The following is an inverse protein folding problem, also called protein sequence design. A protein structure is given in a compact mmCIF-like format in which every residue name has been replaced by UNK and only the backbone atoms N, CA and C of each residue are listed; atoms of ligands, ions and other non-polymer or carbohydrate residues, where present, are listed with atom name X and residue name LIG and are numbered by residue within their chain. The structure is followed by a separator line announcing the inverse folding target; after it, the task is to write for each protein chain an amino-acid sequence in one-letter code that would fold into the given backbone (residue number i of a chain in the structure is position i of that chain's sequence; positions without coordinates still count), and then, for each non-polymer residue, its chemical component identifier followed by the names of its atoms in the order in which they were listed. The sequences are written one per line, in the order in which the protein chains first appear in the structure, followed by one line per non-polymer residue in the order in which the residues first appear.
data_IF_137396257103
#
_entry.id   IF_137396257103
#
_cell.length_a   1.000
_cell.length_b   1.000
_cell.length_c   1.000
_cell.angle_alpha   90.00
_cell.angle_beta   90.00
_cell.angle_gamma   90.00
#
_symmetry.space_group_name_H-M   'P 1'
#
loop_
_entity.id
_entity.type
_entity.pdbx_description
1 polymer ?
#
# COMPACT_ATOMS: atom_id res chain seq x y z
N UNK A 1 -22.46 5.79 -6.94
CA UNK A 1 -22.36 5.20 -4.99
C UNK A 1 -20.73 5.20 -5.24
N UNK A 2 -19.92 5.99 -4.27
CA UNK A 2 -18.61 5.80 -3.65
C UNK A 2 -18.09 4.67 -2.73
N UNK A 3 -17.18 3.89 -3.41
CA UNK A 3 -16.93 2.77 -2.44
C UNK A 3 -15.56 3.29 -1.96
N UNK A 4 -14.90 3.05 -0.70
CA UNK A 4 -14.08 3.09 0.08
C UNK A 4 -13.07 2.21 -0.33
N UNK A 5 -11.44 2.38 -0.15
CA UNK A 5 -10.76 1.41 -1.12
C UNK A 5 -9.57 2.13 0.01
N UNK A 6 -9.16 0.66 0.65
CA UNK A 6 -7.50 0.87 1.22
C UNK A 6 -6.17 0.24 0.01
N UNK A 7 -5.43 0.84 0.10
CA UNK A 7 -4.37 1.20 -0.92
C UNK A 7 -3.07 0.72 -0.35
N UNK A 8 -2.40 -0.53 -0.45
CA UNK A 8 -0.68 -0.80 0.09
C UNK A 8 -0.15 0.02 -0.60
N UNK A 9 1.13 1.39 -0.72
CA UNK A 9 2.21 2.06 -1.45
C UNK A 9 3.47 1.11 -0.76
N UNK A 10 4.24 1.01 -1.58
CA UNK A 10 5.65 0.50 -1.66
C UNK A 10 7.05 0.62 -2.06
N UNK A 11 7.55 0.90 -1.70
CA UNK A 11 9.26 1.53 -2.22
C UNK A 11 10.68 0.91 -1.90
N UNK A 12 11.72 0.48 -2.60
CA UNK A 12 12.68 0.48 -1.92
C UNK A 12 13.97 0.67 -2.92
N UNK A 13 13.42 1.93 -4.07
CA UNK A 13 13.92 1.92 -4.73
C UNK A 13 14.32 3.94 -5.11
N UNK A 14 15.87 4.22 -5.08
CA UNK A 14 15.75 6.13 -5.36
C UNK A 14 15.18 6.60 -4.06
N UNK A 15 14.81 7.65 -4.03
CA UNK A 15 13.94 8.55 -3.28
C UNK A 15 12.95 8.21 -3.13
N UNK A 16 12.49 7.32 -2.46
CA UNK A 16 11.41 6.30 -1.89
C UNK A 16 9.90 6.92 -1.58
N UNK A 17 10.80 8.47 -0.32
CA UNK A 17 9.78 8.94 0.07
C UNK A 17 8.84 9.87 -0.68
N UNK A 18 9.30 10.41 -1.20
CA UNK A 18 9.07 11.09 -2.75
C UNK A 18 8.36 10.37 -3.71
N UNK A 19 8.39 10.18 -3.96
CA UNK A 19 7.84 8.60 -4.50
C UNK A 19 6.95 8.24 -4.21
N UNK A 20 6.62 8.07 -3.01
CA UNK A 20 5.23 7.17 -2.17
C UNK A 20 4.63 9.30 -2.24
N UNK A 21 4.69 10.17 -1.50
CA UNK A 21 3.92 11.36 -1.92
C UNK A 21 3.58 11.34 -3.34
N UNK A 22 4.33 11.16 -4.22
CA UNK A 22 4.09 11.65 -5.66
C UNK A 22 2.90 10.67 -5.88
N UNK A 23 2.81 9.41 -5.76
CA UNK A 23 1.73 8.70 -6.25
C UNK A 23 0.56 8.46 -5.13
N UNK A 24 0.97 9.07 -4.00
CA UNK A 24 -0.41 9.41 -3.30
C UNK A 24 -1.11 10.81 -3.65
N UNK A 25 -0.22 11.59 -4.28
CA UNK A 25 -0.99 12.68 -5.09
C UNK A 25 -1.92 12.21 -6.46
N UNK A 26 -1.29 11.04 -7.15
CA UNK A 26 -1.74 11.03 -8.15
C UNK A 26 -3.38 10.43 -8.09
N UNK A 27 -2.90 9.53 -7.11
CA UNK A 27 -4.10 8.30 -6.66
C UNK A 27 -5.36 9.37 -5.75
N UNK A 28 -4.74 10.44 -5.60
CA UNK A 28 -6.17 11.50 -5.01
C UNK A 28 -6.55 11.92 -6.22
N UNK A 29 -6.19 11.99 -7.22
CA UNK A 29 -7.20 12.22 -8.41
C UNK A 29 -8.57 11.78 -8.92
N UNK A 30 -8.53 10.10 -7.84
CA UNK A 30 -9.68 9.37 -8.26
C UNK A 30 -10.53 9.46 -7.18
N UNK A 31 -10.04 10.28 -5.90
CA UNK A 31 -11.08 10.27 -4.75
C UNK A 31 -11.60 10.91 -4.94
N UNK A 32 -13.22 10.60 -4.34
CA UNK A 32 -14.42 11.63 -4.39
C UNK A 32 -14.55 12.10 -3.08
N UNK A 33 -13.70 11.76 -2.41
CA UNK A 33 -13.57 12.44 -1.08
C UNK A 33 -11.68 12.96 -0.32
N UNK A 34 -11.72 13.18 0.98
CA UNK A 34 -10.69 13.98 1.19
C UNK A 34 -9.86 12.95 1.25
N UNK A 35 -8.78 12.27 0.92
CA UNK A 35 -7.44 11.02 0.94
C UNK A 35 -7.31 10.68 2.15
N UNK A 36 -7.13 10.06 2.85
CA UNK A 36 -6.67 9.52 4.13
C UNK A 36 -5.64 8.59 4.13
N UNK A 37 -4.15 8.83 4.73
CA UNK A 37 -2.93 8.24 4.82
C UNK A 37 -2.29 8.18 5.69
N UNK A 38 -1.89 6.89 5.90
CA UNK A 38 -0.72 6.69 6.73
C UNK A 38 0.51 7.83 6.98
N UNK A 39 1.22 7.30 8.54
CA UNK A 39 2.56 7.96 7.87
C UNK A 39 3.41 6.96 6.78
N UNK A 40 4.76 7.24 6.52
CA UNK A 40 5.50 6.59 5.50
C UNK A 40 6.24 5.39 6.83
N UNK A 41 6.09 4.18 6.95
CA UNK A 41 6.71 3.04 7.96
C UNK A 41 8.30 2.73 6.99
N UNK A 42 9.10 2.93 7.84
CA UNK A 42 10.42 2.27 7.28
C UNK A 42 10.78 0.73 7.66
N UNK A 43 10.77 -0.15 7.04
CA UNK A 43 10.99 -1.54 7.32
C UNK A 43 12.49 -1.70 6.92
N UNK A 44 13.12 -3.09 7.96
CA UNK A 44 13.81 -3.40 7.52
C UNK A 44 14.34 -4.82 7.44
N UNK A 45 14.43 -5.56 6.26
CA UNK A 45 14.33 -7.04 6.69
C UNK A 45 14.85 -7.98 7.53
N UNK A 46 14.10 -8.37 8.02
CA UNK A 46 15.72 -9.35 9.43
C UNK A 46 16.19 -10.73 8.65
N UNK A 47 17.19 -10.49 9.26
CA UNK A 47 17.78 -11.78 8.54
C UNK A 47 18.70 -11.32 7.38
N UNK A 48 18.52 -10.03 6.91
CA UNK A 48 19.02 -9.60 5.64
C UNK A 48 20.51 -9.15 5.80
N UNK A 49 21.96 -9.01 5.63
CA UNK A 49 22.70 -8.17 5.57
C UNK A 49 22.44 -6.83 4.83
N UNK A 50 23.24 -5.74 5.40
CA UNK A 50 23.10 -4.45 5.01
C UNK A 50 22.74 -4.11 3.61
N UNK A 51 23.12 -5.12 2.93
CA UNK A 51 22.68 -5.11 1.27
C UNK A 51 21.62 -4.86 0.64
N UNK A 52 20.69 -4.98 1.53
CA UNK A 52 19.51 -5.47 1.06
C UNK A 52 18.82 -3.83 1.53
N UNK A 53 18.22 -2.75 0.17
CA UNK A 53 17.88 -1.65 0.80
C UNK A 53 16.63 -1.92 1.67
N UNK A 54 16.39 -0.32 2.63
CA UNK A 54 15.04 -0.87 3.38
C UNK A 54 13.98 -0.32 2.38
N UNK A 55 12.52 -0.79 2.81
CA UNK A 55 11.75 -0.71 2.26
C UNK A 55 10.68 0.64 3.01
N UNK A 56 10.00 1.10 2.17
CA UNK A 56 8.88 2.99 2.79
C UNK A 56 8.04 1.95 1.93
N UNK A 57 7.15 2.07 3.46
CA UNK A 57 5.33 1.59 3.03
C UNK A 57 4.66 2.64 3.94
N UNK A 58 3.36 2.74 3.37
CA UNK A 58 2.23 3.28 3.57
C UNK A 58 1.21 2.68 2.82
N UNK A 59 -0.53 3.23 3.88
CA UNK A 59 -1.54 2.71 3.38
C UNK A 59 -2.55 4.56 3.43
N UNK A 60 -3.29 4.57 1.89
CA UNK A 60 -4.25 5.01 1.83
C UNK A 60 -5.23 4.79 1.70
N UNK A 61 -6.63 6.11 2.31
CA UNK A 61 -7.90 5.44 2.17
C UNK A 61 -8.31 6.13 0.95
N UNK A 62 -9.25 5.91 -0.33
CA UNK A 62 -9.92 6.84 -1.07
C UNK A 62 -11.11 5.94 -1.33
N UNK A 63 -12.08 7.29 -1.64
CA UNK A 63 -13.15 6.38 -2.52
C UNK A 63 -13.32 6.69 -3.56
N UNK A 64 -14.00 5.39 -4.19
CA UNK A 64 -14.02 5.92 -6.10
C UNK A 64 -15.24 5.41 -6.15
N UNK A 65 -15.39 5.58 -7.45
CA UNK A 65 -17.01 5.25 -8.21
C UNK A 65 -16.70 4.18 -9.33
N UNK A 66 -15.59 4.06 -9.47
CA UNK A 66 -15.30 2.68 -11.16
C UNK A 66 -15.15 1.25 -9.89
N UNK A 67 -15.14 0.47 -11.02
CA UNK A 67 -15.12 -1.40 -10.38
C UNK A 67 -13.96 -1.42 -9.76
N UNK A 68 -14.06 -2.88 -9.22
CA UNK A 68 -12.19 -3.33 -8.82
C UNK A 68 -11.55 -3.00 -10.10
N UNK A 69 -11.84 -3.95 -11.05
CA UNK A 69 -10.68 -4.09 -12.08
C UNK A 69 -10.46 -3.05 -13.05
N UNK A 70 -11.37 -2.02 -13.04
CA UNK A 70 -11.00 -0.90 -13.52
C UNK A 70 -10.07 0.31 -12.78
N UNK A 71 -10.31 0.16 -11.03
CA UNK A 71 -9.20 0.87 -10.41
C UNK A 71 -7.31 -0.14 -10.73
N UNK A 72 -7.64 -1.33 -10.71
CA UNK A 72 -6.25 -1.81 -11.06
C UNK A 72 -5.71 -1.26 -12.27
N UNK A 73 -6.66 -1.18 -13.52
CA UNK A 73 -5.84 -1.19 -14.69
C UNK A 73 -5.47 0.69 -14.79
N UNK A 74 -5.86 1.33 -13.56
CA UNK A 74 -5.36 2.84 -13.07
C UNK A 74 -4.11 2.63 -12.36
N UNK A 75 -4.14 1.69 -11.20
CA UNK A 75 -3.04 1.74 -10.47
C UNK A 75 -1.79 1.41 -11.42
N UNK A 76 -2.27 0.04 -12.50
CA UNK A 76 -0.61 -0.26 -12.80
C UNK A 76 -0.49 0.54 -14.21
N UNK A 77 -1.14 1.63 -14.47
CA UNK A 77 -0.89 2.55 -15.15
C UNK A 77 -0.13 3.60 -14.42
N UNK A 78 -0.49 3.61 -13.23
CA UNK A 78 0.11 4.61 -12.92
C UNK A 78 1.46 4.58 -12.07
N UNK A 79 1.61 2.56 -11.88
CA UNK A 79 2.88 2.30 -11.83
C UNK A 79 3.76 2.80 -12.37
N UNK A 80 3.53 2.23 -13.76
CA UNK A 80 4.21 2.80 -15.00
C UNK A 80 4.97 3.99 -15.30
N UNK A 81 4.27 5.01 -15.38
CA UNK A 81 4.32 6.19 -15.03
C UNK A 81 5.35 6.35 -14.33
N UNK A 82 5.13 6.31 -13.39
CA UNK A 82 6.21 6.69 -12.15
C UNK A 82 7.55 6.21 -12.08
N UNK A 83 7.30 4.68 -12.57
CA UNK A 83 8.30 4.01 -13.18
C UNK A 83 9.22 4.38 -14.04
N UNK A 84 8.72 4.86 -15.19
CA UNK A 84 9.08 5.50 -16.48
C UNK A 84 9.96 6.83 -16.52
N UNK A 85 9.33 8.10 -15.58
CA UNK A 85 9.76 8.72 -15.01
C UNK A 85 11.34 8.87 -14.47
N UNK A 86 11.93 7.76 -14.03
CA UNK A 86 12.92 7.59 -13.70
C UNK A 86 14.37 7.30 -14.85
N UNK A 87 13.67 6.90 -15.74
CA UNK A 87 14.36 5.96 -17.04
C UNK A 87 15.14 4.11 -16.33
N UNK A 88 14.69 3.95 -15.25
CA UNK A 88 15.06 2.60 -15.00
C UNK A 88 14.68 1.35 -15.94
N UNK A 89 16.08 0.80 -16.43
CA UNK A 89 15.45 -0.58 -16.98
C UNK A 89 15.50 -1.67 -15.53
N UNK A 90 14.15 -1.78 -15.36
CA UNK A 90 13.25 -2.78 -14.31
C UNK A 90 14.58 -4.25 -14.55
N UNK A 91 15.38 -4.00 -13.44
CA UNK A 91 15.86 -5.46 -13.18
C UNK A 91 15.02 -6.49 -12.38
N UNK A 92 14.88 -7.54 -12.55
CA UNK A 92 13.77 -8.51 -12.88
C UNK A 92 14.22 -8.81 -11.19
N UNK A 93 14.26 -8.12 -10.07
CA UNK A 93 14.24 -8.78 -8.54
C UNK A 93 13.59 -7.39 -7.65
N UNK A 94 12.74 -7.85 -7.10
CA UNK A 94 12.69 -6.84 -5.93
C UNK A 94 12.68 -5.63 -5.68
N UNK A 95 13.20 -4.53 -5.99
CA UNK A 95 13.94 -3.68 -5.92
C UNK A 95 12.49 -2.82 -7.14
N UNK A 96 11.50 -1.95 -6.42
CA UNK A 96 10.48 -1.07 -7.01
C UNK A 96 10.83 0.27 -6.71
N UNK A 97 10.77 1.10 -7.76
CA UNK A 97 10.23 2.68 -7.55
C UNK A 97 8.83 2.25 -6.67
N UNK A 98 7.88 2.24 -7.35
CA UNK A 98 6.62 1.67 -6.62
C UNK A 98 6.15 0.68 -6.91
N UNK A 99 5.60 0.81 -5.50
CA UNK A 99 4.15 -1.01 -5.55
C UNK A 99 2.80 -0.81 -4.84
N UNK A 100 1.74 -0.54 -5.66
CA UNK A 100 0.87 -0.11 -5.59
C UNK A 100 -0.39 -1.53 -5.54
N UNK A 101 -0.77 -1.74 -4.53
CA UNK A 101 -1.47 -2.99 -4.24
C UNK A 101 -2.93 -2.75 -3.53
N UNK A 102 -4.30 -3.00 -4.18
CA UNK A 102 -5.42 -3.25 -3.87
C UNK A 102 -5.80 -4.32 -2.46
N UNK A 103 -5.80 -3.30 -1.01
CA UNK A 103 -5.98 -4.00 0.03
C UNK A 103 -7.27 -4.85 0.25
N UNK A 104 -8.22 -3.64 -0.02
CA UNK A 104 -9.40 -4.05 0.20
C UNK A 104 -10.10 -3.30 -0.59
N UNK A 105 -11.62 -3.06 -1.06
CA UNK A 105 -12.70 -2.61 -1.73
C UNK A 105 -13.72 -2.82 -1.14
N UNK A 106 -13.95 -2.11 -0.59
CA UNK A 106 -15.59 -1.76 0.25
C UNK A 106 -16.04 -3.17 0.95
N UNK A 107 -14.68 -3.76 1.58
CA UNK A 107 -15.54 -5.21 2.29
C UNK A 107 -15.65 -6.60 0.98
N UNK A 108 -15.33 -6.25 0.04
CA UNK A 108 -15.90 -6.79 -1.62
C UNK A 108 -15.07 -8.33 -1.24
N UNK A 109 -15.87 -8.88 -1.34
CA UNK A 109 -14.77 -10.93 -1.44
C UNK A 109 -14.59 -11.00 -2.73
N UNK A 110 -13.76 -11.01 -3.76
CA UNK A 110 -14.38 -10.96 -5.32
C UNK A 110 -12.79 -11.74 -5.86
N UNK A 111 -13.08 -12.34 -6.58
CA UNK A 111 -11.72 -13.11 -7.59
C UNK A 111 -12.12 -13.66 -9.15
N UNK A 112 -11.12 -12.89 -9.88
CA UNK A 112 -10.65 -13.24 -10.92
C UNK A 112 -9.03 -13.37 -11.39
N UNK A 113 -9.22 -13.57 -12.91
CA UNK A 113 -7.60 -13.93 -12.67
C UNK A 113 -6.75 -12.75 -13.16
N UNK A 114 -7.14 -11.29 -13.16
CA UNK A 114 -6.54 -10.57 -13.02
C UNK A 114 -6.28 -9.65 -11.43
N UNK A 115 -7.27 -10.00 -10.23
CA UNK A 115 -7.89 -9.65 -9.10
C UNK A 115 -8.34 -10.59 -7.96
N UNK A 116 -7.55 -10.30 -7.18
CA UNK A 116 -8.33 -11.11 -5.84
C UNK A 116 -8.07 -10.03 -4.59
N UNK A 117 -9.95 -9.85 -4.05
CA UNK A 117 -10.05 -9.08 -2.88
C UNK A 117 -10.40 -9.96 -1.73
N UNK A 118 -9.97 -9.79 -0.51
CA UNK A 118 -9.16 -8.91 -0.01
C UNK A 118 -7.94 -9.29 -1.02
N UNK A 119 -6.84 -8.71 -0.81
CA UNK A 119 -5.69 -9.22 -1.01
C UNK A 119 -4.84 -9.83 -0.01
N UNK A 120 -4.66 -10.88 -1.14
CA UNK A 120 -4.64 -12.55 -0.23
C UNK A 120 -3.22 -12.33 0.99
N UNK A 121 -2.04 -11.94 0.68
CA UNK A 121 -1.57 -11.43 1.24
C UNK A 121 -1.17 -10.52 2.40
N UNK A 122 -1.95 -9.36 2.31
CA UNK A 122 -2.18 -8.53 3.46
C UNK A 122 -2.19 -8.74 4.42
N UNK A 123 -2.56 -9.35 4.84
CA UNK A 123 -3.14 -9.88 6.86
C UNK A 123 -2.11 -10.30 7.00
N UNK A 124 -1.04 -10.79 6.31
CA UNK A 124 0.26 -11.50 6.90
C UNK A 124 1.79 -10.26 6.84
N UNK A 125 1.14 -9.34 6.82
CA UNK A 125 2.39 -8.25 6.29
C UNK A 125 2.59 -6.98 7.53
N UNK A 126 3.37 -7.09 7.86
CA UNK A 126 3.38 -6.22 8.95
C UNK A 126 3.51 -4.37 8.37
N UNK A 127 4.14 -4.71 7.03
CA UNK A 127 4.29 -3.20 6.37
C UNK A 127 3.07 -2.55 6.03
N UNK A 128 1.74 -3.44 5.95
CA UNK A 128 0.53 -3.49 5.58
C UNK A 128 -0.47 -3.48 6.87
N UNK A 129 0.05 -3.89 7.56
CA UNK A 129 -1.25 -4.16 8.98
C UNK A 129 -0.68 -2.59 10.10
N UNK A 130 0.36 -2.05 10.06
CA UNK A 130 1.09 -1.33 11.03
C UNK A 130 0.24 0.16 10.55
N UNK A 131 0.51 0.21 9.21
CA UNK A 131 -0.22 1.35 8.79
C UNK A 131 -1.41 1.40 8.84
N UNK A 132 -2.57 0.35 8.71
CA UNK A 132 -3.52 0.01 8.42
C UNK A 132 -3.95 0.58 10.09
N UNK A 133 -3.62 -0.10 10.98
CA UNK A 133 -3.81 0.38 11.95
C UNK A 133 -4.11 2.10 12.16
N UNK A 134 -2.98 2.76 11.78
CA UNK A 134 -2.72 3.96 12.21
C UNK A 134 -4.12 4.54 11.61
N UNK A 135 -4.81 4.27 10.89
CA UNK A 135 -5.71 5.12 9.62
C UNK A 135 -7.06 4.20 10.48
N UNK A 136 -7.12 3.33 10.54
CA UNK A 136 -8.20 2.18 10.90
C UNK A 136 -8.32 1.34 11.70
N UNK A 137 -8.02 1.47 13.12
CA UNK A 137 -7.61 0.50 13.73
C UNK A 137 -8.82 -0.49 14.76
N UNK A 138 -9.89 -0.26 13.63
CA UNK A 138 -11.10 -1.31 13.94
C UNK A 138 -11.43 -2.38 12.48
N UNK A 139 -10.55 -1.83 11.79
CA UNK A 139 -10.44 -2.82 10.35
C UNK A 139 -10.64 -3.82 10.37
N UNK A 140 -11.20 -4.84 9.82
CA UNK A 140 -11.32 -6.51 9.73
C UNK A 140 -11.28 -6.39 8.16
N UNK A 141 -10.82 -7.84 8.08
CA UNK A 141 -11.00 -8.13 6.47
C UNK A 141 -12.06 -9.04 6.57
N UNK A 142 -12.99 -8.56 5.14
CA UNK A 142 -14.15 -9.44 5.26
C UNK A 142 -14.53 -10.32 5.62
N UNK A 143 -13.41 -11.47 5.24
CA UNK A 143 -13.34 -13.10 4.97
C UNK A 143 -12.44 -13.29 6.53
N UNK A 144 -12.41 -12.21 7.09
CA UNK A 144 -11.60 -13.04 8.74
C UNK A 144 -12.27 -12.25 10.14
N UNK A 145 -12.52 -12.96 11.03
CA UNK A 145 -13.03 -12.36 12.19
C UNK A 145 -11.76 -11.89 13.20
N UNK A 146 -10.12 -11.64 12.61
CA UNK A 146 -9.51 -11.26 13.18
C UNK A 146 -9.19 -9.93 13.31
N UNK A 147 -8.84 -9.40 15.01
CA UNK A 147 -8.52 -7.87 14.63
C UNK A 147 -7.11 -7.64 13.99
N UNK A 148 -6.80 -6.38 13.89
CA UNK A 148 -5.66 -6.31 12.96
C UNK A 148 -4.22 -6.20 14.13
N UNK A 149 -4.77 -6.27 15.48
CA UNK A 149 -3.82 -6.42 16.50
C UNK A 149 -3.07 -7.74 16.35
N UNK A 150 -4.43 -8.89 16.84
CA UNK A 150 -4.14 -10.09 16.10
C UNK A 150 -3.46 -10.84 15.36
N UNK A 151 -3.98 -9.96 13.92
CA UNK A 151 -2.96 -9.85 12.86
C UNK A 151 -1.53 -9.79 13.10
N UNK A 152 -1.26 -8.90 13.78
CA UNK A 152 0.04 -8.26 13.67
C UNK A 152 1.15 -9.19 14.82
N UNK A 153 0.16 -9.81 15.63
CA UNK A 153 1.03 -10.73 16.58
C UNK A 153 1.41 -12.36 15.80
N UNK A 154 0.24 -12.02 14.81
CA UNK A 154 0.52 -13.48 14.06
C UNK A 154 1.45 -13.62 12.44
N UNK A 155 1.95 -12.30 12.69
CA UNK A 155 2.47 -12.10 11.10
C UNK A 155 4.10 -12.12 11.73
N UNK A 156 4.81 -12.53 10.52
CA UNK A 156 6.39 -12.53 10.65
C UNK A 156 6.65 -11.58 11.49
N UNK A 157 7.83 -11.52 12.18
CA UNK A 157 8.18 -9.72 13.17
C UNK A 157 8.89 -9.33 12.14
N UNK A 158 8.88 -8.07 11.91
CA UNK A 158 9.79 -7.21 10.91
C UNK A 158 9.75 -6.26 11.91
N UNK A 159 11.38 -5.25 11.58
CA UNK A 159 11.59 -4.06 12.47
C UNK A 159 11.41 -2.95 11.73
N UNK A 160 10.16 -2.15 12.03
CA UNK A 160 9.70 -1.24 11.59
C UNK A 160 9.44 0.30 12.73
N UNK A 161 9.23 1.22 11.68
CA UNK A 161 9.58 2.52 12.46
C UNK A 161 8.77 3.84 11.41
N UNK A 162 7.36 4.45 12.13
CA UNK A 162 7.06 5.49 11.35
C UNK A 162 8.23 6.85 11.30
N UNK A 163 8.68 7.10 9.87
CA UNK A 163 9.42 7.90 9.95
C UNK A 163 8.88 9.37 9.19
N UNK A 164 7.96 9.16 8.59
CA UNK A 164 7.34 11.22 8.57
C UNK A 164 5.80 10.69 7.91
N UNK A 165 4.72 12.22 8.02
CA UNK A 165 3.91 12.14 7.29
C UNK A 165 3.85 11.78 5.81
N UNK A 166 2.90 10.66 5.01
CA UNK A 166 2.59 10.50 3.47
C UNK A 166 2.17 11.95 3.16
N UNK A 167 1.16 12.76 3.72
CA UNK A 167 1.01 14.07 3.73
C UNK A 167 1.17 14.74 4.64
N UNK A 168 1.80 16.30 4.30
CA UNK A 168 2.32 16.88 4.63
C UNK A 168 1.39 17.50 5.94
N UNK A 169 1.36 17.66 6.97
CA UNK A 169 0.22 19.04 7.90
C UNK A 169 -0.03 20.23 7.39
N UNK A 170 -0.66 20.54 6.16
CA UNK A 170 -0.43 21.37 6.11
C UNK A 170 -1.22 23.00 6.47
#
# INVERSE_FOLDING_TARGET
MSIGVFLGLGSNLGDSEAILRLASNELSVFSKTELIASSIWKSSPEGFTSEVPEFFNAVIYITVEMPPESLLDEVLLLEKKLGRMRGEKTKKYSSRLIDIDIIDYGGLVYRSDKLTLPHPRARYRQFVLRPLIEIKPDFCFPDSSDSLNQLVVNAEPNRMEPISQLIPLG
#
